data_IF_034879593034
#
_entry.id   IF_034879593034
#
_cell.length_a   1.000
_cell.length_b   1.000
_cell.length_c   1.000
_cell.angle_alpha   90.00
_cell.angle_beta   90.00
_cell.angle_gamma   90.00
#
_symmetry.space_group_name_H-M   'P 1'
#
loop_
_entity.id
_entity.type
_entity.pdbx_description
1 polymer ?
#
# COMPACT_ATOMS: atom_id res chain seq x y z
N UNK A 1 -18.46 1.91 -0.80
CA UNK A 1 -18.28 3.05 -0.71
C UNK A 1 -17.67 4.13 -1.58
N UNK A 2 -16.06 3.97 -1.88
CA UNK A 2 -15.44 4.30 -2.95
C UNK A 2 -15.51 4.01 -3.94
N UNK A 3 -16.16 2.75 -4.35
CA UNK A 3 -16.32 2.49 -5.75
C UNK A 3 -17.78 3.42 -6.30
N UNK A 4 -18.48 3.50 -5.17
CA UNK A 4 -20.03 4.07 -5.94
C UNK A 4 -19.59 5.71 -6.52
N UNK A 5 -18.45 6.14 -5.46
CA UNK A 5 -18.26 7.54 -5.58
C UNK A 5 -17.38 7.36 -7.12
N UNK A 6 -16.09 6.50 -7.13
CA UNK A 6 -15.72 6.21 -8.68
C UNK A 6 -16.69 6.44 -9.93
N UNK A 7 -18.00 5.83 -9.87
CA UNK A 7 -18.46 6.11 -11.15
C UNK A 7 -19.34 7.18 -10.99
N UNK A 8 -19.84 7.56 -10.29
CA UNK A 8 -20.02 8.75 -10.33
C UNK A 8 -18.91 10.35 -11.24
N UNK A 9 -17.86 9.99 -10.60
CA UNK A 9 -16.83 10.79 -11.00
C UNK A 9 -16.08 10.20 -12.39
N UNK A 10 -16.84 9.34 -13.13
CA UNK A 10 -16.66 8.88 -14.54
C UNK A 10 -15.09 7.75 -14.85
N UNK A 11 -14.81 7.21 -13.34
CA UNK A 11 -13.30 6.98 -12.94
C UNK A 11 -13.39 5.32 -13.42
N UNK A 12 -12.62 4.41 -14.18
CA UNK A 12 -12.70 2.91 -13.80
C UNK A 12 -12.64 2.63 -12.44
N UNK A 13 -13.61 1.58 -12.52
CA UNK A 13 -14.07 1.09 -11.31
C UNK A 13 -12.49 -0.32 -10.89
N UNK A 14 -11.89 -0.89 -11.80
CA UNK A 14 -10.74 -1.38 -11.52
C UNK A 14 -9.46 -0.65 -11.24
N UNK A 15 -9.53 0.88 -11.52
CA UNK A 15 -8.29 1.05 -11.09
C UNK A 15 -8.41 2.13 -9.75
N UNK A 16 -10.03 2.02 -8.93
CA UNK A 16 -9.95 2.00 -7.62
C UNK A 16 -10.03 0.77 -7.37
N UNK A 17 -10.31 -0.27 -7.55
CA UNK A 17 -9.94 -1.39 -6.75
C UNK A 17 -8.47 -1.87 -6.71
N UNK A 18 -7.42 -1.62 -8.00
CA UNK A 18 -6.06 -1.54 -7.78
C UNK A 18 -5.52 -0.54 -6.59
N UNK A 19 -6.44 0.93 -7.25
CA UNK A 19 -5.33 1.34 -5.97
C UNK A 19 -5.86 1.43 -4.37
N UNK A 20 -7.12 0.51 -3.87
CA UNK A 20 -6.77 -0.36 -2.95
C UNK A 20 -6.02 -1.10 -2.46
N UNK A 21 -6.01 -2.28 -3.62
CA UNK A 21 -5.05 -3.32 -3.36
C UNK A 21 -3.28 -2.98 -3.05
N UNK A 22 -3.01 -2.04 -3.58
CA UNK A 22 -2.20 -1.24 -3.81
C UNK A 22 -1.72 -0.65 -2.18
N UNK A 23 -2.21 0.37 -1.60
CA UNK A 23 -2.58 0.81 -0.12
C UNK A 23 -2.91 -0.67 0.59
N UNK A 24 -3.47 -1.87 0.43
CA UNK A 24 -3.31 -2.86 1.56
C UNK A 24 -1.93 -3.48 1.51
N UNK A 25 -1.66 -3.37 0.27
CA UNK A 25 -0.45 -4.56 0.29
C UNK A 25 0.74 -3.63 1.49
N UNK A 26 0.72 -2.03 1.17
CA UNK A 26 1.76 -1.47 1.95
C UNK A 26 1.95 -1.23 3.75
N UNK A 27 0.07 -1.12 3.57
CA UNK A 27 -0.24 -1.50 5.14
C UNK A 27 0.01 -2.65 5.75
N UNK A 28 0.39 -3.72 5.22
CA UNK A 28 0.59 -5.05 4.89
C UNK A 28 1.79 -4.99 6.12
N UNK A 29 2.98 -4.16 5.37
CA UNK A 29 4.44 -4.12 6.18
C UNK A 29 4.44 -3.29 7.50
N UNK A 30 3.49 -2.35 7.56
CA UNK A 30 3.86 -1.21 8.55
C UNK A 30 3.06 -1.60 9.75
N UNK A 31 2.27 -2.11 9.46
CA UNK A 31 1.30 -2.65 10.71
C UNK A 31 1.36 -4.18 11.79
N UNK A 32 1.79 -3.69 12.75
CA UNK A 32 2.52 -4.44 13.76
C UNK A 32 1.46 -5.91 14.19
N UNK A 33 0.28 -5.40 13.71
CA UNK A 33 -0.88 -6.40 14.10
C UNK A 33 -1.02 -7.51 13.87
N UNK A 34 -0.27 -7.77 12.53
CA UNK A 34 0.37 -8.88 11.20
C UNK A 34 1.35 -9.33 11.87
N UNK A 35 1.58 -10.51 10.56
CA UNK A 35 2.83 -11.44 10.85
C UNK A 35 4.22 -10.91 11.26
N UNK A 36 4.31 -9.44 11.13
CA UNK A 36 5.39 -8.75 10.99
C UNK A 36 5.95 -8.86 12.63
N UNK A 37 4.92 -9.22 14.02
CA UNK A 37 5.39 -8.82 15.19
C UNK A 37 5.78 -10.37 15.62
N UNK A 38 5.37 -11.18 15.18
CA UNK A 38 5.91 -12.94 15.29
C UNK A 38 7.73 -12.95 14.35
N UNK A 39 7.43 -12.41 13.34
CA UNK A 39 9.07 -12.64 12.38
C UNK A 39 9.75 -11.46 13.26
N UNK A 40 9.51 -10.31 13.31
CA UNK A 40 10.68 -9.42 14.36
C UNK A 40 11.06 -10.40 15.48
N UNK A 41 10.66 -10.96 16.52
CA UNK A 41 10.54 -11.68 17.67
C UNK A 41 11.10 -12.62 17.25
N UNK A 42 11.47 -13.34 16.04
CA UNK A 42 12.10 -14.64 16.29
C UNK A 42 13.59 -14.57 15.76
N UNK A 43 13.56 -12.88 15.06
CA UNK A 43 15.04 -12.41 14.69
C UNK A 43 15.26 -11.72 15.85
N UNK A 44 15.17 -11.62 16.56
CA UNK A 44 15.23 -10.46 18.35
C UNK A 44 15.26 -9.22 17.43
N UNK A 45 14.45 -8.66 16.71
CA UNK A 45 14.86 -7.06 16.09
C UNK A 45 13.82 -6.42 16.77
N UNK A 46 14.05 -4.83 17.30
CA UNK A 46 12.53 -4.22 17.98
C UNK A 46 12.18 -3.40 16.67
N UNK A 47 10.44 -3.40 17.12
CA UNK A 47 9.61 -2.98 15.99
C UNK A 47 9.84 -1.23 15.44
N UNK A 48 10.85 -0.64 16.39
CA UNK A 48 11.54 0.63 16.11
C UNK A 48 12.75 0.49 14.61
N UNK A 49 13.46 -0.72 15.25
CA UNK A 49 14.80 -0.91 13.76
C UNK A 49 13.72 -1.11 12.50
N UNK A 50 12.89 -2.14 12.90
CA UNK A 50 12.32 -2.51 11.45
C UNK A 50 11.60 -1.24 10.68
N UNK A 51 10.92 -0.58 11.68
CA UNK A 51 10.34 0.97 11.06
C UNK A 51 11.36 1.85 10.68
N UNK A 52 12.33 1.86 10.63
CA UNK A 52 13.33 2.34 10.24
C UNK A 52 14.13 1.93 9.00
N UNK A 53 14.07 0.55 8.99
CA UNK A 53 14.10 0.02 7.48
C UNK A 53 13.21 -0.41 6.76
N UNK A 54 12.08 -0.22 6.86
CA UNK A 54 11.11 -0.06 6.18
C UNK A 54 10.55 0.74 5.35
N UNK A 55 10.50 1.71 6.13
CA UNK A 55 10.19 3.27 5.86
C UNK A 55 10.76 3.45 4.48
N UNK A 56 12.21 3.68 4.38
CA UNK A 56 12.45 4.19 2.78
C UNK A 56 11.91 3.44 2.11
N UNK A 57 11.61 1.70 2.06
CA UNK A 57 11.12 1.27 1.17
C UNK A 57 9.76 1.28 0.48
N UNK A 58 9.22 1.82 1.69
CA UNK A 58 7.31 1.85 1.81
C UNK A 58 7.00 3.12 0.99
N UNK A 59 8.26 4.41 1.39
CA UNK A 59 8.07 5.69 0.21
C UNK A 59 8.29 5.15 -0.98
N UNK A 60 9.60 4.17 -1.53
CA UNK A 60 9.76 4.25 -2.65
C UNK A 60 8.23 3.27 -3.46
N UNK A 61 7.68 2.26 -2.80
CA UNK A 61 6.32 1.45 -3.31
C UNK A 61 5.28 2.48 -3.14
N UNK A 62 5.22 3.43 -2.49
CA UNK A 62 4.31 4.18 -2.45
C UNK A 62 4.25 5.24 -3.71
N UNK A 63 5.17 5.75 -4.15
CA UNK A 63 5.75 6.57 -5.10
C UNK A 63 5.65 5.38 -6.62
N UNK A 64 6.11 4.41 -6.30
CA UNK A 64 5.99 3.90 -7.64
C UNK A 64 4.43 3.13 -7.80
N UNK A 65 3.54 2.72 -6.72
CA UNK A 65 1.94 2.54 -6.98
C UNK A 65 1.48 4.15 -7.16
N UNK A 66 1.65 5.07 -6.93
CA UNK A 66 1.31 6.47 -7.43
C UNK A 66 1.42 6.76 -9.02
N UNK A 67 2.59 6.36 -9.32
CA UNK A 67 3.13 6.25 -10.73
C UNK A 67 2.39 5.65 -11.50
N UNK A 68 1.94 4.10 -11.27
CA UNK A 68 1.18 3.11 -11.92
C UNK A 68 -0.30 3.68 -11.86
N UNK A 69 -0.61 4.01 -10.62
CA UNK A 69 -2.01 4.15 -11.05
C UNK A 69 -2.60 5.35 -11.68
N UNK A 70 -1.73 6.31 -12.06
CA UNK A 70 -2.00 7.54 -12.85
C UNK A 70 -1.38 7.46 -14.20
N UNK A 71 -0.85 6.48 -14.82
CA UNK A 71 -0.54 6.17 -16.21
C UNK A 71 -2.23 4.97 -16.48
N UNK A 72 -2.34 4.19 -15.03
CA UNK A 72 -3.49 3.59 -15.44
C UNK A 72 -5.35 4.35 -15.77
N UNK A 73 -4.88 5.24 -15.17
CA UNK A 73 -6.15 6.45 -14.97
C UNK A 73 -6.14 7.28 -16.73
N UNK A 74 -4.65 7.21 -17.07
CA UNK A 74 -4.57 8.02 -18.55
C UNK A 74 -4.81 7.32 -19.62
N UNK A 75 -4.46 5.91 -19.49
CA UNK A 75 -4.54 4.82 -20.48
C UNK A 75 -5.70 4.40 -20.17
N UNK A 76 -6.73 5.18 -20.91
CA UNK A 76 -8.39 4.61 -20.86
C UNK A 76 -8.20 3.49 -21.60
#
# INVERSE_FOLDING_TARGET
IIGALAILLNIPGREVVNSYLYGMGIMFLITPTGSIFPALTMVNVSYQAWMKFIVPFVIGLLVLGAVFLTIGINFK
#
